data_IF_589588589705
#
_entry.id   IF_589588589705
#
_cell.length_a   1.000
_cell.length_b   1.000
_cell.length_c   1.000
_cell.angle_alpha   90.00
_cell.angle_beta   90.00
_cell.angle_gamma   90.00
#
_symmetry.space_group_name_H-M   'P 1'
#
loop_
_entity.id
_entity.type
_entity.pdbx_description
1 polymer ?
#
# COMPACT_ATOMS: atom_id res chain seq x y z
N UNK A 1 -4.37 -10.88 7.94
CA UNK A 1 -3.30 -10.58 7.05
C UNK A 1 -3.47 -12.19 6.89
N UNK A 2 -3.49 -13.13 5.70
CA UNK A 2 -3.10 -14.50 5.53
C UNK A 2 -1.47 -14.24 5.24
N UNK A 3 -0.76 -14.46 6.27
CA UNK A 3 0.64 -14.99 6.15
C UNK A 3 1.16 -16.10 5.29
N UNK A 4 0.06 -16.73 4.90
CA UNK A 4 0.39 -18.10 3.83
C UNK A 4 0.97 -17.95 2.59
N UNK A 5 -0.35 -16.42 2.42
CA UNK A 5 -0.26 -15.93 1.01
C UNK A 5 -0.46 -14.13 0.95
N UNK A 6 0.81 -13.52 1.24
CA UNK A 6 0.57 -12.62 1.35
C UNK A 6 0.00 -11.50 0.47
N UNK A 7 -0.27 -10.66 0.53
CA UNK A 7 -0.61 -9.32 -0.52
C UNK A 7 0.09 -9.04 -0.87
N UNK A 8 0.75 -8.88 -2.35
CA UNK A 8 2.41 -8.60 -3.13
C UNK A 8 2.09 -7.47 -3.84
N UNK A 9 3.19 -7.14 -4.05
CA UNK A 9 3.28 -6.13 -4.97
C UNK A 9 3.82 -6.50 -6.61
N UNK A 10 2.96 -6.07 -7.26
CA UNK A 10 3.99 -6.39 -8.87
C UNK A 10 4.28 -5.36 -9.81
N UNK A 11 5.29 -5.06 -10.55
CA UNK A 11 5.96 -3.97 -11.07
C UNK A 11 4.81 -3.92 -12.25
N UNK A 12 4.24 -4.74 -12.64
CA UNK A 12 3.38 -3.95 -13.51
C UNK A 12 1.61 -4.43 -13.40
N UNK A 13 0.28 -3.72 -13.75
CA UNK A 13 -0.45 -4.35 -13.17
C UNK A 13 -1.37 -5.35 -14.36
N UNK A 14 -0.49 -6.51 -14.13
CA UNK A 14 -1.51 -7.54 -14.15
C UNK A 14 -1.43 -9.25 -13.70
N UNK A 15 -2.36 -10.11 -13.12
CA UNK A 15 -2.52 -11.34 -12.91
C UNK A 15 -1.01 -11.90 -13.30
N UNK A 16 -0.43 -12.28 -14.28
CA UNK A 16 0.70 -12.90 -14.69
C UNK A 16 1.99 -12.04 -14.27
N UNK A 17 2.00 -10.95 -13.63
CA UNK A 17 3.36 -10.37 -13.23
C UNK A 17 4.35 -11.27 -12.01
N UNK A 18 5.04 -11.17 -12.16
CA UNK A 18 5.67 -12.07 -10.66
C UNK A 18 5.72 -10.69 -9.76
N UNK A 19 5.15 -11.23 -8.39
CA UNK A 19 5.31 -11.01 -7.20
C UNK A 19 6.95 -10.52 -6.82
N UNK A 20 6.68 -9.28 -6.55
CA UNK A 20 8.29 -9.05 -6.34
C UNK A 20 8.60 -9.09 -4.65
N UNK A 21 7.26 -8.55 -3.89
CA UNK A 21 7.54 -8.27 -2.75
C UNK A 21 5.92 -7.96 -1.40
N UNK A 22 6.07 -8.70 -0.69
CA UNK A 22 5.01 -8.39 0.40
C UNK A 22 4.84 -6.39 0.57
N UNK A 23 3.23 -6.67 0.39
CA UNK A 23 2.87 -5.86 1.09
C UNK A 23 2.55 -5.45 2.50
N UNK A 24 3.15 -4.64 2.97
CA UNK A 24 2.85 -3.72 4.62
C UNK A 24 1.02 -4.04 4.66
N UNK A 25 0.60 -3.82 6.45
CA UNK A 25 -0.32 -3.74 6.72
C UNK A 25 -1.35 -2.19 6.27
N UNK A 26 -0.14 -1.07 5.47
CA UNK A 26 -0.48 0.52 5.08
C UNK A 26 0.22 0.38 4.17
N UNK A 27 -0.49 0.60 3.14
CA UNK A 27 0.13 0.84 1.59
C UNK A 27 0.14 2.72 1.48
N UNK A 28 1.01 3.52 1.08
CA UNK A 28 0.83 4.64 0.19
C UNK A 28 0.43 4.42 -0.96
N UNK A 29 -1.09 5.13 -1.62
CA UNK A 29 -1.79 5.41 -2.44
C UNK A 29 -1.50 6.32 -2.69
N UNK A 30 -1.39 7.23 -4.35
CA UNK A 30 -1.93 8.85 -4.69
C UNK A 30 -2.90 9.23 -4.82
N UNK A 31 -3.54 10.23 -4.04
CA UNK A 31 -4.46 10.87 -4.46
C UNK A 31 -4.81 10.53 -6.12
N UNK A 32 -6.11 10.15 -6.49
CA UNK A 32 -6.02 10.25 -7.50
C UNK A 32 -5.06 8.78 -7.97
N UNK A 33 -4.81 7.99 -7.87
CA UNK A 33 -3.84 7.30 -8.87
C UNK A 33 -4.86 6.30 -9.58
N UNK A 34 -4.33 6.14 -10.51
CA UNK A 34 -4.93 5.66 -11.79
C UNK A 34 -5.14 3.99 -11.17
N UNK A 35 -6.07 3.38 -11.59
CA UNK A 35 -6.66 1.97 -11.70
C UNK A 35 -6.58 1.29 -12.81
N UNK A 36 -5.28 0.56 -13.14
CA UNK A 36 -5.30 -0.46 -14.50
C UNK A 36 -5.84 -2.12 -14.17
N UNK A 37 -6.65 -2.32 -15.08
CA UNK A 37 -6.83 -3.65 -14.73
C UNK A 37 -6.81 -4.67 -13.41
N UNK A 38 -7.34 -3.62 -12.30
CA UNK A 38 -7.71 -4.37 -10.98
C UNK A 38 -6.79 -3.99 -9.96
N UNK A 39 -5.62 -3.06 -10.49
CA UNK A 39 -4.72 -2.67 -9.32
C UNK A 39 -4.26 -1.12 -9.44
N UNK A 40 -3.75 -0.79 -8.52
CA UNK A 40 -3.61 0.38 -7.66
C UNK A 40 -2.41 0.74 -8.16
N UNK A 41 -1.95 1.96 -8.42
CA UNK A 41 -0.47 2.65 -8.43
C UNK A 41 -0.39 3.16 -6.73
N UNK A 42 0.54 2.50 -6.19
CA UNK A 42 1.06 2.55 -4.92
C UNK A 42 2.90 2.90 -5.16
N UNK A 43 3.35 3.48 -3.56
CA UNK A 43 4.63 3.21 -3.13
C UNK A 43 5.01 2.19 -2.54
N UNK A 44 6.18 1.15 -2.53
CA UNK A 44 7.22 1.06 -1.63
C UNK A 44 7.67 1.31 -0.34
N UNK A 45 8.29 0.64 0.38
CA UNK A 45 9.00 1.55 1.34
C UNK A 45 10.27 2.29 1.09
N UNK A 46 10.79 1.87 -0.09
CA UNK A 46 11.78 2.25 -0.91
C UNK A 46 11.36 3.59 -1.89
N UNK A 47 9.96 4.31 -1.52
CA UNK A 47 9.26 4.91 -2.30
C UNK A 47 9.72 4.22 -4.32
N UNK A 48 9.42 3.26 -4.63
CA UNK A 48 9.17 3.05 -5.70
C UNK A 48 8.09 2.48 -5.96
N UNK A 49 7.69 2.89 -7.77
CA UNK A 49 6.32 2.54 -7.84
C UNK A 49 6.01 1.34 -7.87
N UNK A 50 4.64 1.24 -7.74
CA UNK A 50 4.51 -0.58 -7.86
C UNK A 50 2.81 -0.42 -7.68
N UNK A 51 2.44 -1.60 -7.77
CA UNK A 51 0.84 -2.43 -8.53
C UNK A 51 0.55 -2.97 -7.41
N UNK A 52 -0.27 -3.04 -6.67
CA UNK A 52 -1.36 -3.82 -5.63
C UNK A 52 -2.55 -4.42 -6.11
N UNK A 53 -3.13 -5.00 -6.29
CA UNK A 53 -4.53 -5.77 -6.17
C UNK A 53 -5.24 -4.74 -5.59
N UNK A 54 -6.37 -3.99 -6.50
CA UNK A 54 -7.54 -2.86 -5.61
C UNK A 54 -8.40 -3.77 -4.65
N UNK A 55 -8.70 -5.10 -4.70
CA UNK A 55 -9.14 -5.95 -4.38
C UNK A 55 -9.12 -6.30 -2.60
N UNK A 56 -7.94 -5.97 -2.25
CA UNK A 56 -7.19 -6.11 -0.95
C UNK A 56 -6.90 -4.96 -0.36
N UNK A 57 -7.31 -3.57 -0.98
CA UNK A 57 -7.32 -2.19 -0.21
C UNK A 57 -8.32 -2.09 0.50
N UNK A 58 -8.17 -1.30 1.71
CA UNK A 58 -9.16 -0.56 2.16
C UNK A 58 -8.79 0.59 2.33
N UNK A 59 -9.55 2.19 2.46
CA UNK A 59 -9.16 2.77 3.54
C UNK A 59 -8.48 2.65 4.72
N UNK A 60 -7.87 3.28 5.24
CA UNK A 60 -7.00 3.11 6.62
C UNK A 60 -8.59 3.62 7.70
N UNK A 61 -8.82 2.38 8.70
CA UNK A 61 -9.82 2.64 9.72
C UNK A 61 -8.25 1.69 10.42
N UNK A 62 -9.02 2.53 11.62
CA UNK A 62 -8.41 1.87 12.89
C UNK A 62 -9.74 1.40 13.67
N UNK A 63 -10.19 0.29 14.04
CA UNK A 63 -10.66 -0.49 14.95
C UNK A 63 -11.32 0.02 16.46
N UNK A 64 -10.14 0.14 16.90
CA UNK A 64 -10.16 0.67 18.40
C UNK A 64 -9.82 2.39 18.33
N UNK A 65 -10.24 3.17 16.95
CA UNK A 65 -10.32 4.27 17.15
C UNK A 65 -10.71 5.21 15.28
N UNK A 66 -11.97 5.22 15.45
CA UNK A 66 -12.94 5.06 13.68
C UNK A 66 -11.80 6.84 13.30
N UNK A 67 -11.81 7.66 14.69
CA UNK A 67 -10.95 8.84 13.93
C UNK A 67 -10.21 8.77 13.26
N UNK A 68 -9.22 8.23 14.09
CA UNK A 68 -7.55 7.89 13.81
C UNK A 68 -7.32 8.08 12.08
N UNK A 69 -6.38 8.83 11.75
CA UNK A 69 -5.77 9.15 10.29
C UNK A 69 -4.36 8.54 10.08
N UNK A 70 -3.87 8.34 9.21
CA UNK A 70 -3.02 7.46 8.81
C UNK A 70 -2.37 8.81 7.42
N UNK A 71 -1.36 8.98 7.66
CA UNK A 71 -0.82 9.89 6.22
C UNK A 71 0.74 9.80 6.39
N UNK A 72 1.11 9.27 4.90
CA UNK A 72 2.61 9.17 4.72
C UNK A 72 3.38 10.11 4.97
N UNK A 73 4.57 9.57 5.18
CA UNK A 73 5.92 10.52 5.82
C UNK A 73 6.48 9.81 5.02
N UNK A 74 8.03 10.71 5.04
CA UNK A 74 9.49 10.25 5.14
C UNK A 74 10.21 10.51 6.57
N UNK A 75 10.48 9.53 6.55
CA UNK A 75 10.96 8.90 8.01
C UNK A 75 12.72 9.66 8.04
N UNK A 76 13.05 9.88 8.96
CA UNK A 76 14.92 10.35 9.27
C UNK A 76 15.79 9.40 8.52
N UNK A 77 15.18 7.99 8.46
CA UNK A 77 15.94 7.50 7.74
C UNK A 77 16.33 7.60 6.56
N UNK A 78 14.89 8.33 5.78
CA UNK A 78 14.85 8.71 3.88
C UNK A 78 13.61 7.44 3.75
N UNK A 79 13.50 6.74 4.32
CA UNK A 79 12.27 5.90 3.84
C UNK A 79 10.64 6.17 4.60
N UNK A 80 10.21 5.54 3.28
CA UNK A 80 8.38 5.91 3.42
C UNK A 80 7.96 5.19 5.16
N UNK A 81 6.90 5.94 5.87
CA UNK A 81 6.50 5.51 7.16
C UNK A 81 5.08 6.21 7.00
N UNK A 82 4.30 6.49 8.41
CA UNK A 82 3.29 6.67 8.28
C UNK A 82 2.74 7.35 9.58
N UNK A 83 2.57 8.63 9.64
CA UNK A 83 2.57 9.38 10.80
C UNK A 83 0.70 9.35 11.21
N UNK A 84 0.54 8.63 12.34
CA UNK A 84 -0.69 8.45 12.55
C UNK A 84 -1.22 9.75 14.01
N UNK A 85 -2.72 9.92 13.79
CA UNK A 85 -3.35 11.05 14.41
C UNK A 85 -4.88 11.19 14.59
N UNK A 86 -5.04 12.33 14.73
CA UNK A 86 -6.84 12.47 14.90
C UNK A 86 -7.11 13.90 14.20
#
# INVERSE_FOLDING_TARGET
MDFQHPVSFKLRPFDNEPDIAPVGNQVAVKIGARVMNGYVETFDFAFRPRWVAQKYLEPYHAKADPSATCTPAVMSNGHLGFKYGH
#
